data_IF_527661580451
#
_entry.id   IF_527661580451
#
_cell.length_a   1.000
_cell.length_b   1.000
_cell.length_c   1.000
_cell.angle_alpha   90.00
_cell.angle_beta   90.00
_cell.angle_gamma   90.00
#
_symmetry.space_group_name_H-M   'P 1'
#
loop_
_entity.id
_entity.type
_entity.pdbx_description
1 polymer ?
#
# COMPACT_ATOMS: atom_id res chain seq x y z
N UNK A 1 3.91 -14.42 -30.44
CA UNK A 1 5.14 -13.79 -29.94
C UNK A 1 5.72 -12.76 -30.89
N UNK A 2 5.61 -11.21 -30.05
CA UNK A 2 6.49 -10.02 -30.75
C UNK A 2 7.87 -11.08 -31.25
N UNK A 3 8.41 -10.12 -32.24
CA UNK A 3 10.03 -10.62 -32.65
C UNK A 3 10.73 -10.47 -31.85
N UNK A 4 11.04 -9.57 -31.46
CA UNK A 4 11.95 -9.08 -30.52
C UNK A 4 12.17 -10.22 -28.63
N UNK A 5 11.20 -10.58 -28.47
CA UNK A 5 11.26 -11.76 -27.46
C UNK A 5 11.47 -13.04 -27.57
N UNK A 6 11.38 -13.38 -28.88
CA UNK A 6 11.36 -14.96 -29.49
C UNK A 6 12.29 -15.74 -28.69
N UNK A 7 13.52 -15.20 -28.58
CA UNK A 7 14.45 -15.98 -28.30
C UNK A 7 15.72 -15.38 -26.95
N UNK A 8 14.45 -14.89 -25.92
CA UNK A 8 14.87 -14.25 -25.06
C UNK A 8 14.41 -16.02 -23.83
N UNK A 9 15.67 -16.01 -22.96
CA UNK A 9 15.29 -16.39 -21.48
C UNK A 9 15.24 -16.30 -20.73
N UNK A 10 14.65 -16.33 -19.10
CA UNK A 10 14.40 -15.97 -18.19
C UNK A 10 15.90 -16.31 -17.29
N UNK A 11 17.00 -16.85 -18.05
CA UNK A 11 18.70 -16.77 -17.48
C UNK A 11 19.44 -15.67 -18.13
N UNK A 12 18.79 -14.98 -18.73
CA UNK A 12 19.39 -13.77 -19.69
C UNK A 12 19.08 -12.46 -19.01
N UNK A 13 18.80 -12.32 -17.64
CA UNK A 13 18.12 -11.67 -17.03
C UNK A 13 18.18 -12.09 -15.38
N UNK A 14 18.99 -10.81 -15.19
CA UNK A 14 18.97 -10.61 -13.34
C UNK A 14 18.20 -9.46 -12.65
N UNK A 15 18.07 -9.78 -11.31
CA UNK A 15 17.20 -8.77 -10.54
C UNK A 15 18.17 -7.90 -9.88
N UNK A 16 17.62 -7.09 -9.82
CA UNK A 16 18.69 -5.30 -8.96
C UNK A 16 18.27 -6.16 -7.22
N UNK A 17 18.95 -5.97 -6.35
CA UNK A 17 18.20 -6.03 -4.92
C UNK A 17 18.37 -4.39 -4.06
N UNK A 18 17.98 -4.31 -3.23
CA UNK A 18 17.84 -2.95 -2.63
C UNK A 18 19.21 -2.65 -2.06
N UNK A 19 19.78 -3.67 -1.86
CA UNK A 19 21.09 -3.97 -1.21
C UNK A 19 22.66 -3.78 -2.31
N UNK A 20 22.17 -3.78 -3.67
CA UNK A 20 23.09 -3.64 -4.63
C UNK A 20 23.46 -4.73 -5.90
N UNK A 21 22.81 -6.00 -4.94
CA UNK A 21 23.46 -7.07 -5.20
C UNK A 21 22.56 -7.23 -6.59
N UNK A 22 23.17 -8.62 -7.82
CA UNK A 22 22.47 -8.99 -8.79
C UNK A 22 22.01 -10.61 -8.07
N UNK A 23 21.07 -11.08 -8.41
CA UNK A 23 20.39 -12.44 -8.02
C UNK A 23 19.58 -13.17 -9.39
N UNK A 24 19.19 -13.97 -9.38
CA UNK A 24 18.57 -14.86 -10.47
C UNK A 24 16.73 -14.06 -10.58
N UNK A 25 15.97 -14.47 -12.06
CA UNK A 25 14.67 -14.05 -11.61
C UNK A 25 13.78 -14.47 -10.72
N UNK A 26 14.49 -16.10 -10.34
CA UNK A 26 13.86 -17.11 -9.11
C UNK A 26 13.85 -16.51 -7.89
N UNK A 27 14.59 -15.85 -7.30
CA UNK A 27 15.26 -15.13 -6.17
C UNK A 27 14.24 -13.87 -6.07
N UNK A 28 13.11 -13.39 -6.82
CA UNK A 28 12.39 -12.08 -6.36
C UNK A 28 12.01 -12.13 -4.93
N UNK A 29 11.74 -13.47 -4.51
CA UNK A 29 10.81 -12.88 -2.97
C UNK A 29 11.88 -12.75 -2.41
N UNK A 30 12.87 -12.61 -2.25
CA UNK A 30 13.86 -12.17 -1.18
C UNK A 30 14.75 -10.76 -2.18
N UNK A 31 14.76 -10.90 -3.17
CA UNK A 31 15.26 -9.81 -4.07
C UNK A 31 14.58 -9.07 -4.53
N UNK A 32 13.68 -8.27 -3.92
CA UNK A 32 12.93 -7.27 -4.55
C UNK A 32 12.76 -5.79 -4.12
N UNK A 33 12.41 -4.77 -4.58
CA UNK A 33 12.66 -3.61 -4.51
C UNK A 33 11.63 -2.94 -3.51
N UNK A 34 10.53 -3.45 -3.37
CA UNK A 34 9.47 -3.72 -2.21
C UNK A 34 8.73 -4.16 -2.51
N UNK A 35 7.67 -4.82 -1.51
CA UNK A 35 6.72 -5.60 -1.45
C UNK A 35 5.30 -5.19 -1.63
N UNK A 36 4.43 -5.38 -2.20
CA UNK A 36 3.15 -4.29 -2.31
C UNK A 36 1.98 -4.98 -2.15
N UNK A 37 1.32 -4.79 -0.68
CA UNK A 37 0.24 -5.50 0.01
C UNK A 37 -0.89 -5.99 -1.04
N UNK A 38 -1.81 -7.09 -1.08
CA UNK A 38 -2.93 -7.15 -1.94
C UNK A 38 -3.90 -6.22 -1.44
N UNK A 39 -4.68 -5.86 -2.84
CA UNK A 39 -5.86 -5.21 -2.79
C UNK A 39 -6.68 -5.73 -1.68
N UNK A 40 -7.71 -4.78 -1.17
CA UNK A 40 -8.54 -4.93 -0.22
C UNK A 40 -10.10 -4.52 -0.17
N UNK A 41 -11.16 -4.88 0.28
CA UNK A 41 -12.21 -4.65 0.45
C UNK A 41 -12.43 -3.32 1.71
N UNK A 42 -12.58 -2.38 1.93
CA UNK A 42 -12.33 -1.48 3.05
C UNK A 42 -13.97 -1.00 3.40
N UNK A 43 -14.41 -0.96 4.52
CA UNK A 43 -15.88 -0.72 4.89
C UNK A 43 -15.69 0.50 5.72
N UNK A 44 -16.20 1.62 6.48
CA UNK A 44 -16.70 2.38 7.33
C UNK A 44 -16.59 2.20 8.82
N UNK A 45 -15.20 2.81 9.29
CA UNK A 45 -14.88 2.23 10.64
C UNK A 45 -16.46 2.68 11.90
N UNK A 46 -17.16 2.98 11.61
CA UNK A 46 -18.13 3.12 12.82
C UNK A 46 -19.30 1.78 12.54
N UNK A 47 -19.01 0.97 11.51
CA UNK A 47 -19.57 -0.45 11.79
C UNK A 47 -19.23 -1.30 12.25
N UNK A 48 -20.10 -1.92 13.04
CA UNK A 48 -20.47 -2.85 14.31
C UNK A 48 -19.67 -4.04 13.66
N UNK A 49 -18.80 -4.68 14.29
CA UNK A 49 -17.95 -6.12 14.41
C UNK A 49 -18.77 -7.24 13.03
N UNK A 50 -20.20 -7.14 13.89
CA UNK A 50 -21.55 -8.12 13.83
C UNK A 50 -21.53 -7.29 11.92
N UNK A 51 -22.00 -6.09 11.65
CA UNK A 51 -22.35 -5.64 10.20
C UNK A 51 -20.97 -5.79 9.40
N UNK A 52 -19.78 -6.08 9.66
CA UNK A 52 -17.94 -6.34 9.40
C UNK A 52 -18.67 -7.76 8.86
N UNK A 53 -18.84 -8.46 9.71
CA UNK A 53 -18.90 -10.05 9.54
C UNK A 53 -20.46 -10.64 8.66
N UNK A 54 -21.01 -9.87 8.83
CA UNK A 54 -22.16 -10.21 7.67
C UNK A 54 -21.69 -9.48 6.33
N UNK A 55 -20.80 -8.50 6.13
CA UNK A 55 -20.30 -8.09 4.82
C UNK A 55 -19.66 -9.36 4.26
N UNK A 56 -18.73 -9.46 5.04
CA UNK A 56 -17.84 -10.60 4.93
C UNK A 56 -18.56 -11.98 4.43
N UNK A 57 -19.22 -12.43 5.38
CA UNK A 57 -20.25 -13.57 4.86
C UNK A 57 -20.92 -13.65 3.33
N UNK A 58 -21.70 -12.61 3.11
CA UNK A 58 -21.73 -12.12 1.76
C UNK A 58 -21.05 -12.17 1.01
N UNK A 59 -19.65 -11.73 0.67
CA UNK A 59 -18.78 -11.78 0.13
C UNK A 59 -17.99 -13.27 0.00
N UNK A 60 -18.14 -14.14 1.30
CA UNK A 60 -17.94 -15.49 0.83
C UNK A 60 -18.64 -16.46 0.51
N UNK A 61 -19.98 -15.97 0.60
CA UNK A 61 -21.38 -17.51 0.13
C UNK A 61 -21.13 -16.85 -1.54
N UNK A 62 -20.71 -15.22 -2.55
CA UNK A 62 -20.85 -15.09 -3.44
C UNK A 62 -19.29 -15.81 -4.18
N UNK A 63 -18.32 -15.53 -3.29
CA UNK A 63 -17.19 -16.46 -4.22
C UNK A 63 -17.31 -18.14 -4.18
N UNK A 64 -18.16 -18.87 -3.34
CA UNK A 64 -18.29 -20.45 -3.18
C UNK A 64 -19.27 -20.66 -4.19
N UNK A 65 -20.55 -19.90 -4.50
CA UNK A 65 -21.04 -20.31 -6.11
C UNK A 65 -20.45 -19.17 -7.20
N UNK A 66 -19.62 -18.17 -7.38
CA UNK A 66 -18.91 -17.50 -7.97
C UNK A 66 -17.95 -17.51 -8.45
N UNK A 67 -16.90 -17.80 -7.66
CA UNK A 67 -15.88 -18.12 -7.65
C UNK A 67 -14.65 -18.61 -9.22
N UNK A 68 -15.49 -19.30 -9.70
CA UNK A 68 -14.62 -20.16 -10.72
C UNK A 68 -15.52 -19.56 -12.17
N UNK A 69 -14.26 -19.69 -13.02
CA UNK A 69 -14.11 -18.69 -13.87
C UNK A 69 -14.70 -19.38 -15.33
N UNK A 70 -15.70 -20.18 -14.52
CA UNK A 70 -16.46 -21.34 -15.47
C UNK A 70 -17.74 -21.13 -15.28
N UNK A 71 -18.02 -20.48 -14.23
CA UNK A 71 -20.05 -20.46 -14.32
C UNK A 71 -20.59 -19.63 -15.27
N UNK A 72 -21.81 -20.57 -15.51
CA UNK A 72 -21.97 -20.07 -16.52
C UNK A 72 -23.29 -18.71 -16.72
N UNK A 73 -23.31 -17.90 -15.27
CA UNK A 73 -24.17 -17.33 -14.78
C UNK A 73 -23.39 -16.41 -14.48
N UNK A 74 -22.83 -16.08 -13.74
CA UNK A 74 -21.69 -14.88 -13.00
C UNK A 74 -20.69 -15.51 -12.62
N UNK A 75 -18.94 -14.40 -13.20
CA UNK A 75 -17.86 -14.61 -12.63
C UNK A 75 -17.37 -13.89 -11.77
N UNK A 76 -16.97 -13.84 -10.53
CA UNK A 76 -17.22 -12.93 -9.57
C UNK A 76 -15.53 -12.02 -10.00
N UNK A 77 -14.59 -12.82 -10.57
CA UNK A 77 -13.33 -12.51 -10.89
C UNK A 77 -12.76 -12.35 -12.47
N UNK A 78 -13.94 -11.99 -12.74
CA UNK A 78 -14.11 -11.98 -14.43
C UNK A 78 -14.99 -10.82 -14.66
N UNK A 79 -14.45 -10.16 -15.59
CA UNK A 79 -14.86 -8.59 -15.87
C UNK A 79 -15.45 -8.81 -17.27
N UNK A 80 -15.50 -10.31 -17.89
CA UNK A 80 -16.24 -10.09 -19.48
C UNK A 80 -15.23 -9.81 -20.45
N UNK A 81 -16.05 -9.69 -21.77
CA UNK A 81 -15.14 -9.22 -23.28
C UNK A 81 -15.29 -7.28 -23.05
N UNK A 82 -14.27 -7.23 -23.50
CA UNK A 82 -13.72 -5.62 -23.55
C UNK A 82 -13.98 -5.19 -22.41
N UNK A 83 -13.74 -5.89 -20.88
CA UNK A 83 -13.64 -5.30 -19.71
C UNK A 83 -12.75 -5.31 -19.07
N UNK A 84 -11.91 -4.72 -18.19
CA UNK A 84 -10.92 -5.82 -17.13
C UNK A 84 -10.96 -5.28 -15.88
N UNK A 85 -10.99 -5.58 -15.12
CA UNK A 85 -10.54 -5.70 -13.54
C UNK A 85 -12.05 -4.49 -13.02
N UNK A 86 -13.22 -4.58 -12.85
CA UNK A 86 -14.25 -4.37 -12.84
C UNK A 86 -14.63 -4.04 -10.83
N UNK A 87 -15.10 -5.08 -10.63
CA UNK A 87 -15.49 -4.77 -9.39
C UNK A 87 -14.32 -5.70 -8.47
N UNK A 88 -13.45 -6.55 -8.59
CA UNK A 88 -12.21 -7.43 -8.11
C UNK A 88 -11.25 -7.34 -9.55
N UNK A 89 -9.78 -7.55 -9.48
CA UNK A 89 -8.95 -7.85 -10.65
C UNK A 89 -9.00 -9.14 -11.03
N UNK A 90 -9.16 -9.38 -11.93
CA UNK A 90 -9.41 -10.50 -12.95
C UNK A 90 -8.19 -11.94 -12.49
N UNK A 91 -7.17 -11.15 -12.30
CA UNK A 91 -5.95 -11.88 -11.63
C UNK A 91 -6.31 -12.58 -10.06
N UNK A 92 -7.63 -12.15 -9.78
CA UNK A 92 -7.97 -12.44 -8.40
C UNK A 92 -8.32 -13.91 -8.25
N UNK A 93 -7.74 -15.20 -7.55
CA UNK A 93 -8.13 -16.45 -7.02
C UNK A 93 -8.78 -16.47 -5.69
N UNK A 94 -8.79 -15.39 -5.00
CA UNK A 94 -10.09 -15.95 -4.00
C UNK A 94 -9.82 -15.04 -3.14
N UNK A 95 -11.14 -14.62 -2.17
CA UNK A 95 -10.78 -13.31 -0.72
C UNK A 95 -10.62 -13.98 0.36
N UNK A 96 -9.67 -13.67 1.00
CA UNK A 96 -9.43 -14.03 2.27
C UNK A 96 -9.81 -13.45 3.41
N UNK A 97 -10.37 -14.00 4.44
CA UNK A 97 -11.01 -12.81 6.08
C UNK A 97 -9.57 -12.39 6.43
N UNK A 98 -9.39 -10.92 6.49
CA UNK A 98 -8.09 -10.19 7.26
C UNK A 98 -8.84 -10.59 8.92
N UNK A 99 -7.65 -11.25 9.46
CA UNK A 99 -7.20 -11.47 11.03
C UNK A 99 -7.89 -10.27 11.93
N UNK A 100 -8.18 -9.91 12.54
CA UNK A 100 -9.27 -8.57 13.22
C UNK A 100 -7.49 -7.83 13.58
N UNK A 101 -6.78 -8.42 14.22
CA UNK A 101 -5.62 -7.75 14.56
C UNK A 101 -5.03 -7.01 13.70
N UNK A 102 -5.18 -7.31 12.17
CA UNK A 102 -4.75 -6.82 10.66
C UNK A 102 -5.92 -5.87 9.68
N UNK A 103 -6.77 -5.60 10.52
CA UNK A 103 -7.95 -4.61 10.09
C UNK A 103 -7.88 -3.47 10.18
N UNK A 104 -6.80 -2.87 10.57
CA UNK A 104 -6.24 -1.79 10.36
C UNK A 104 -5.67 -1.07 9.40
N UNK A 105 -5.75 -0.37 8.86
CA UNK A 105 -4.84 0.42 7.40
C UNK A 105 -3.75 0.23 7.44
N UNK A 106 -3.11 0.55 8.74
CA UNK A 106 -1.52 0.30 9.02
C UNK A 106 -0.98 -0.93 9.22
N UNK A 107 -1.87 -1.62 10.20
CA UNK A 107 -1.70 -3.12 10.35
C UNK A 107 -1.44 -3.74 8.82
N UNK A 108 -2.40 -3.59 7.83
CA UNK A 108 -2.46 -3.95 6.72
C UNK A 108 -1.49 -3.69 5.53
N UNK A 109 -0.70 -2.93 5.66
CA UNK A 109 -0.37 -2.03 4.60
C UNK A 109 1.11 -2.29 5.08
N UNK A 110 1.32 -2.29 5.92
CA UNK A 110 2.97 -2.20 7.29
C UNK A 110 3.39 -0.83 7.09
N UNK A 111 4.68 -0.86 7.90
CA UNK A 111 5.39 0.20 8.31
C UNK A 111 6.11 0.81 6.68
N UNK A 112 6.49 -0.28 5.95
CA UNK A 112 7.53 -0.22 4.78
C UNK A 112 6.59 0.61 3.73
N UNK A 113 5.93 0.04 3.72
CA UNK A 113 4.66 0.81 2.53
C UNK A 113 4.31 1.57 2.85
N UNK A 114 3.86 2.28 3.93
CA UNK A 114 3.70 3.41 4.56
C UNK A 114 4.60 4.22 4.32
N UNK A 115 5.62 4.24 4.51
CA UNK A 115 6.95 5.03 4.84
C UNK A 115 7.44 5.28 3.37
N UNK A 116 6.97 4.59 2.25
CA UNK A 116 7.14 4.41 0.65
C UNK A 116 6.25 5.60 -0.20
N UNK A 117 4.93 5.49 0.81
CA UNK A 117 4.15 6.28 0.36
C UNK A 117 4.00 7.64 1.04
N UNK A 118 4.51 7.84 1.95
CA UNK A 118 4.34 9.02 2.58
C UNK A 118 5.71 10.07 2.26
N UNK A 119 7.34 9.48 1.93
CA UNK A 119 8.20 9.92 1.35
C UNK A 119 7.72 10.13 -0.28
N UNK A 120 7.36 9.57 -0.70
CA UNK A 120 6.43 9.55 -1.97
C UNK A 120 5.68 10.99 -2.49
N UNK A 121 4.73 10.92 -1.32
CA UNK A 121 3.91 12.44 -1.04
C UNK A 121 4.52 13.59 -1.01
N UNK A 122 5.53 13.22 -0.26
CA UNK A 122 6.60 14.73 0.09
C UNK A 122 7.19 14.89 -1.08
N UNK A 123 7.65 14.03 -2.00
CA UNK A 123 8.33 14.38 -3.03
C UNK A 123 7.52 14.68 -3.88
N UNK A 124 6.33 14.52 -4.45
CA UNK A 124 5.43 14.77 -5.42
C UNK A 124 4.79 15.87 -4.46
N UNK A 125 4.50 16.27 -3.88
CA UNK A 125 4.03 17.83 -2.90
C UNK A 125 5.30 19.08 -3.06
N UNK A 126 6.54 17.97 -3.01
CA UNK A 126 8.00 19.48 -3.49
C UNK A 126 7.67 19.91 -4.90
N UNK A 127 7.44 18.93 -5.69
CA UNK A 127 7.44 19.10 -7.17
C UNK A 127 6.17 19.84 -7.60
N UNK A 128 4.73 19.74 -7.09
CA UNK A 128 3.85 20.45 -7.17
C UNK A 128 4.16 21.48 -6.63
N UNK A 129 4.52 22.25 -5.48
CA UNK A 129 5.05 22.92 -5.04
C UNK A 129 6.12 24.47 -6.13
N UNK A 130 6.63 23.85 -7.04
CA UNK A 130 7.04 24.01 -8.12
C UNK A 130 7.58 25.38 -7.62
N UNK A 131 9.19 25.77 -7.67
CA UNK A 131 10.20 26.84 -7.72
C UNK A 131 9.19 28.68 -6.97
N UNK A 132 8.12 28.26 -5.60
CA UNK A 132 7.84 29.47 -5.13
C UNK A 132 7.59 29.25 -3.48
N UNK A 133 7.97 27.86 -3.36
CA UNK A 133 7.85 27.25 -1.96
C UNK A 133 9.00 26.89 -0.98
N UNK A 134 9.30 27.86 -0.83
CA UNK A 134 10.63 27.20 0.51
C UNK A 134 9.66 27.34 1.58
N UNK A 135 9.06 25.62 2.14
CA UNK A 135 8.06 25.84 2.96
C UNK A 135 9.37 25.29 3.96
N UNK A 136 10.54 25.94 4.73
CA UNK A 136 11.21 25.56 5.55
C UNK A 136 10.08 25.34 6.53
N UNK A 137 9.90 23.57 7.03
CA UNK A 137 9.64 23.24 8.35
C UNK A 137 11.12 23.32 9.31
N UNK A 138 11.01 24.65 9.95
CA UNK A 138 12.14 24.49 11.00
C UNK A 138 11.03 24.14 12.08
N UNK A 139 11.02 23.30 12.60
CA UNK A 139 10.76 22.88 13.43
C UNK A 139 11.27 23.63 14.90
N UNK A 140 10.34 24.84 15.10
CA UNK A 140 10.60 25.63 16.40
C UNK A 140 9.56 24.75 17.43
N UNK A 141 10.34 24.13 18.14
CA UNK A 141 10.06 23.45 19.40
C UNK A 141 10.68 24.14 20.32
N UNK A 142 11.80 24.26 19.89
CA UNK A 142 13.35 24.33 21.10
C UNK A 142 13.12 26.19 20.75
N UNK A 143 13.00 26.93 20.53
CA UNK A 143 12.76 28.34 21.13
C UNK A 143 12.09 28.62 22.31
N UNK A 144 10.91 28.31 22.32
CA UNK A 144 9.95 28.54 23.88
C UNK A 144 10.53 28.67 25.12
N UNK A 145 11.42 27.59 25.17
CA UNK A 145 11.73 27.27 26.51
C UNK A 145 13.15 28.21 27.45
N UNK A 146 13.80 28.64 26.58
CA UNK A 146 15.01 29.67 26.71
C UNK A 146 14.41 30.80 27.12
N UNK A 147 13.10 31.44 26.09
CA UNK A 147 12.34 32.61 26.49
C UNK A 147 11.59 32.76 28.10
N UNK A 148 11.38 31.86 28.51
CA UNK A 148 10.95 31.25 29.46
C UNK A 148 12.14 31.04 31.10
N UNK A 149 12.98 30.32 30.69
CA UNK A 149 13.90 30.49 31.61
C UNK A 149 14.90 31.91 31.92
N UNK A 150 14.60 32.55 31.21
CA UNK A 150 15.49 34.17 31.32
C UNK A 150 14.39 34.75 32.01
N UNK A 151 13.27 34.93 31.80
CA UNK A 151 11.99 35.45 32.60
C UNK A 151 11.96 35.18 34.06
N UNK A 152 12.32 33.95 34.39
CA UNK A 152 12.16 33.47 35.71
C UNK A 152 13.42 33.70 35.85
N UNK A 153 14.86 33.95 35.31
CA UNK A 153 16.20 34.23 36.32
C UNK A 153 16.23 35.74 36.70
N UNK A 154 15.60 36.65 35.62
CA UNK A 154 15.39 37.69 35.55
C UNK A 154 14.38 38.41 36.93
N UNK A 155 13.27 37.21 37.47
CA UNK A 155 12.55 37.52 38.83
C UNK A 155 13.48 37.10 39.73
N UNK A 156 14.56 36.63 39.88
CA UNK A 156 15.01 36.25 41.23
C UNK A 156 16.28 37.39 41.90
N UNK A 157 16.55 38.38 40.40
CA UNK A 157 17.51 38.99 41.12
C UNK A 157 16.74 40.61 40.71
N UNK A 158 15.89 40.77 40.93
CA UNK A 158 14.95 42.03 41.74
C UNK A 158 13.97 42.00 43.01
#
# INVERSE_FOLDING_TARGET
PDYWARNLREDDYELLCSDGRREDVDKWSTCNLARIPSNVVVTASYKSENERTNMWRMLQYGQDYYSADKNPIFQMFDSGFGHKDLIFSDDTESLSLIPWENQTYKRWLGRRFLQLVENLEGIANRYEAGLYGSARCVNTRSTLILLSLVSVLWLQFV
#
